data_IF_190238155985
#
_entry.id   IF_190238155985
#
_cell.length_a   1.000
_cell.length_b   1.000
_cell.length_c   1.000
_cell.angle_alpha   90.00
_cell.angle_beta   90.00
_cell.angle_gamma   90.00
#
_symmetry.space_group_name_H-M   'P 1'
#
loop_
_entity.id
_entity.type
_entity.pdbx_description
1 polymer ?
#
# COMPACT_ATOMS: atom_id res chain seq x y z
N UNK A 1 -6.36 23.24 7.38
CA UNK A 1 -5.60 23.17 8.38
C UNK A 1 -4.67 23.44 8.59
N UNK A 2 -3.50 22.80 9.73
CA UNK A 2 -2.34 22.29 10.19
C UNK A 2 -1.70 21.02 9.77
N UNK A 3 -1.25 20.88 8.44
CA UNK A 3 -0.50 20.12 7.97
C UNK A 3 0.69 19.95 8.18
N UNK A 4 1.40 18.12 8.82
CA UNK A 4 2.56 18.53 8.62
C UNK A 4 2.71 17.48 7.57
N UNK A 5 4.05 17.50 6.95
CA UNK A 5 4.68 16.93 5.90
C UNK A 5 5.83 16.07 6.17
N UNK A 6 6.48 14.88 6.09
CA UNK A 6 7.17 14.26 6.92
C UNK A 6 7.62 13.08 5.64
N UNK A 7 8.50 14.18 5.39
CA UNK A 7 9.09 12.88 3.77
C UNK A 7 10.55 12.31 4.11
N UNK A 8 10.75 10.98 3.71
CA UNK A 8 11.78 10.46 3.63
C UNK A 8 11.96 8.98 2.39
N UNK A 9 12.91 8.48 2.46
CA UNK A 9 12.89 7.01 1.80
C UNK A 9 12.23 5.67 2.44
N UNK A 10 11.85 5.67 4.11
CA UNK A 10 11.09 5.15 4.38
C UNK A 10 11.78 3.44 4.20
N UNK A 11 13.13 3.25 4.31
CA UNK A 11 13.44 1.75 3.90
C UNK A 11 14.63 0.94 4.95
N UNK A 12 13.81 0.34 5.92
CA UNK A 12 12.18 0.74 6.20
C UNK A 12 11.84 1.58 6.98
N UNK A 13 10.82 2.31 7.22
CA UNK A 13 9.79 2.97 8.18
C UNK A 13 10.10 1.86 9.24
N UNK A 14 9.95 2.87 10.45
CA UNK A 14 10.43 2.25 11.52
C UNK A 14 9.63 3.26 12.93
N UNK A 15 9.32 2.74 14.21
CA UNK A 15 8.90 2.85 15.28
C UNK A 15 9.41 4.56 15.52
N UNK A 16 10.77 4.64 15.49
CA UNK A 16 11.44 6.42 15.60
C UNK A 16 10.67 7.15 14.64
N UNK A 17 10.40 6.81 13.50
CA UNK A 17 9.19 7.53 12.53
C UNK A 17 8.06 8.08 13.08
N UNK A 18 7.70 7.01 13.22
CA UNK A 18 6.35 7.18 14.10
C UNK A 18 6.16 8.57 15.28
N UNK A 19 7.28 8.12 16.07
CA UNK A 19 7.40 8.93 17.27
C UNK A 19 7.37 10.27 16.69
N UNK A 20 8.50 10.65 15.71
CA UNK A 20 8.47 11.66 15.09
C UNK A 20 7.48 12.60 14.65
N UNK A 21 6.85 11.84 14.15
CA UNK A 21 5.32 12.46 13.42
C UNK A 21 4.61 12.42 14.48
N UNK A 22 4.10 11.72 15.68
CA UNK A 22 3.07 11.74 16.66
C UNK A 22 3.40 13.07 17.70
N UNK A 23 4.62 13.07 17.50
CA UNK A 23 5.61 14.40 18.53
C UNK A 23 5.41 15.81 18.12
N UNK A 24 5.50 15.74 16.62
CA UNK A 24 5.17 17.05 15.54
C UNK A 24 3.58 17.03 15.98
N UNK A 25 2.95 16.10 15.86
CA UNK A 25 1.25 16.65 15.64
C UNK A 25 0.72 17.27 16.91
N UNK A 26 1.59 16.23 18.11
CA UNK A 26 1.14 17.23 19.41
C UNK A 26 1.47 18.27 19.75
N UNK A 27 3.15 18.50 19.42
CA UNK A 27 3.70 19.84 20.10
C UNK A 27 2.89 20.96 19.22
N UNK A 28 2.76 20.62 18.28
CA UNK A 28 2.67 21.64 16.71
C UNK A 28 1.13 21.78 16.76
N UNK A 29 0.34 21.44 17.48
CA UNK A 29 -1.29 21.00 17.13
C UNK A 29 -1.95 20.63 15.55
N UNK A 30 -1.15 20.22 15.02
CA UNK A 30 -1.34 19.81 13.85
C UNK A 30 -2.99 19.13 13.51
N UNK A 31 -3.40 18.99 12.33
CA UNK A 31 -4.55 18.38 11.96
C UNK A 31 -4.10 16.58 12.05
N UNK A 32 -3.05 16.56 10.98
CA UNK A 32 -2.71 15.95 10.55
C UNK A 32 -1.11 15.34 10.31
N UNK A 33 -0.42 14.78 9.89
CA UNK A 33 0.88 14.55 9.57
C UNK A 33 0.72 13.00 8.27
N UNK A 34 1.16 13.80 7.60
CA UNK A 34 1.64 13.05 5.69
C UNK A 34 3.06 12.24 5.67
N UNK A 35 3.07 11.00 5.62
CA UNK A 35 4.30 10.16 6.02
C UNK A 35 4.04 10.25 4.31
N UNK A 36 5.19 10.74 3.72
CA UNK A 36 5.84 11.06 2.22
C UNK A 36 6.82 10.44 1.57
N UNK A 37 6.26 9.15 1.58
CA UNK A 37 8.14 8.43 1.04
C UNK A 37 8.09 8.71 -0.18
N UNK A 38 9.66 9.13 -0.59
CA UNK A 38 10.42 9.42 -2.06
C UNK A 38 10.27 8.63 -2.59
N UNK A 39 9.81 8.75 -4.12
CA UNK A 39 9.76 8.14 -5.19
C UNK A 39 11.36 8.15 -5.60
N UNK A 40 11.99 9.01 -6.01
CA UNK A 40 13.93 9.58 -6.27
C UNK A 40 13.86 10.68 -5.66
N UNK A 41 14.68 9.69 -4.42
CA UNK A 41 15.41 10.49 -3.53
C UNK A 41 16.74 11.44 -4.11
N UNK A 42 16.65 12.70 -4.08
CA UNK A 42 17.68 13.24 -4.65
C UNK A 42 19.17 12.91 -4.40
N UNK A 43 19.64 12.52 -3.01
CA UNK A 43 20.63 11.94 -2.58
C UNK A 43 20.81 10.37 -2.62
N UNK A 44 19.92 10.33 -3.30
CA UNK A 44 20.42 8.11 -3.49
C UNK A 44 19.99 7.57 -4.91
N UNK A 45 19.61 8.54 -5.79
CA UNK A 45 19.57 7.87 -7.37
C UNK A 45 19.31 6.24 -7.45
N UNK A 46 18.19 6.22 -6.78
CA UNK A 46 17.99 4.11 -6.57
C UNK A 46 19.16 3.16 -6.78
N UNK A 47 20.37 3.98 -6.39
CA UNK A 47 21.24 2.96 -5.63
C UNK A 47 20.81 2.10 -4.72
N UNK A 48 20.37 0.82 -4.82
CA UNK A 48 20.35 -0.15 -3.46
C UNK A 48 19.08 0.26 -2.51
N UNK A 49 17.97 0.93 -2.71
CA UNK A 49 16.57 1.12 -2.59
C UNK A 49 15.59 -0.06 -2.53
N UNK A 50 14.89 -0.23 -1.92
CA UNK A 50 14.17 -0.98 -2.28
C UNK A 50 12.65 -0.53 -2.83
N UNK A 51 12.34 -1.68 -3.97
CA UNK A 51 11.57 -1.16 -4.68
C UNK A 51 10.14 -0.21 -3.63
N UNK A 52 9.68 0.83 -4.93
CA UNK A 52 8.72 1.42 -4.71
C UNK A 52 7.21 0.80 -3.99
N UNK A 53 6.74 -0.40 -4.24
CA UNK A 53 5.68 -0.90 -4.17
C UNK A 53 5.63 -2.00 -2.26
N UNK A 54 7.05 -2.04 -1.92
CA UNK A 54 7.66 -2.91 -0.73
C UNK A 54 7.64 -1.63 0.24
N UNK A 55 8.39 -0.12 -0.33
CA UNK A 55 7.99 0.76 0.80
C UNK A 55 6.96 0.87 1.28
N UNK A 56 5.96 1.61 0.29
CA UNK A 56 4.78 1.95 0.25
C UNK A 56 3.44 0.67 1.07
N UNK A 57 4.46 -0.48 1.13
CA UNK A 57 3.57 -1.25 1.54
C UNK A 57 3.92 -1.78 3.53
N UNK A 58 5.29 -1.16 3.62
CA UNK A 58 5.96 -0.89 4.91
C UNK A 58 5.40 0.16 5.60
N UNK A 59 5.07 1.25 5.04
CA UNK A 59 4.56 2.56 5.33
C UNK A 59 3.08 2.34 5.94
N UNK A 60 2.61 1.76 4.79
CA UNK A 60 1.03 1.19 4.95
C UNK A 60 0.51 0.82 5.97
N UNK A 61 1.46 -0.32 6.55
CA UNK A 61 1.36 -1.72 7.59
C UNK A 61 1.80 -0.92 8.54
N UNK A 62 2.54 0.38 8.93
CA UNK A 62 3.12 0.80 10.25
C UNK A 62 2.16 1.57 10.37
N UNK A 63 1.13 2.23 10.07
CA UNK A 63 0.74 3.65 10.12
C UNK A 63 -0.42 3.29 10.73
N UNK A 64 -0.84 4.10 11.87
CA UNK A 64 -1.71 3.66 12.99
C UNK A 64 -3.20 4.35 12.53
N UNK A 65 -4.22 3.62 12.58
CA UNK A 65 -5.73 3.99 12.36
C UNK A 65 -5.93 5.13 12.89
N UNK A 66 -6.96 5.84 12.47
CA UNK A 66 -7.37 6.86 13.68
C UNK A 66 -6.81 8.32 14.05
N UNK A 67 -5.70 8.07 14.00
CA UNK A 67 -4.14 9.40 14.94
C UNK A 67 -4.07 10.40 13.46
N UNK A 68 -4.54 10.17 12.71
CA UNK A 68 -4.34 11.83 12.12
C UNK A 68 -2.96 11.15 11.27
N UNK A 69 -2.54 10.10 11.20
CA UNK A 69 -1.12 10.11 10.57
C UNK A 69 -1.16 9.36 9.11
N UNK A 70 -0.96 9.74 7.70
CA UNK A 70 -1.62 9.03 6.82
C UNK A 70 -0.47 9.06 5.44
N UNK A 71 -0.65 8.25 4.95
CA UNK A 71 0.63 7.88 3.35
C UNK A 71 -0.16 9.31 2.70
N UNK A 72 0.76 10.18 2.18
CA UNK A 72 0.77 10.96 1.19
C UNK A 72 1.49 10.51 -0.30
N UNK A 73 0.89 9.77 -1.05
CA UNK A 73 1.73 9.63 -2.81
C UNK A 73 2.02 10.90 -3.82
N UNK A 74 1.67 12.09 -3.19
CA UNK A 74 1.74 13.11 -3.92
C UNK A 74 2.94 12.66 -4.84
N UNK A 75 4.44 12.46 -4.42
CA UNK A 75 5.83 12.66 -4.86
C UNK A 75 5.67 11.27 -5.93
N UNK A 76 4.89 10.12 -5.92
CA UNK A 76 4.80 9.13 -6.62
C UNK A 76 3.78 9.69 -8.58
N UNK A 77 2.88 10.74 -8.27
CA UNK A 77 2.45 11.60 -9.14
C UNK A 77 3.14 11.93 -9.71
N UNK A 78 4.09 12.29 -9.49
CA UNK A 78 5.06 13.68 -9.71
C UNK A 78 6.20 12.38 -10.70
N UNK A 79 6.94 13.01 -11.80
CA UNK A 79 8.06 12.52 -12.42
C UNK A 79 8.95 13.34 -11.78
N UNK A 80 10.27 12.96 -12.27
CA UNK A 80 11.44 13.12 -12.00
C UNK A 80 12.11 12.96 -10.62
N UNK A 81 13.27 14.39 -9.71
CA UNK A 81 13.14 13.64 -8.86
C UNK A 81 12.07 14.02 -7.30
N UNK A 82 12.28 13.91 -6.72
CA UNK A 82 11.48 14.08 -5.07
C UNK A 82 12.34 15.44 -4.37
N UNK A 83 12.05 16.64 -5.14
CA UNK A 83 12.49 17.89 -4.19
C UNK A 83 11.21 18.43 -3.80
N UNK A 84 11.40 19.28 -2.22
CA UNK A 84 10.53 19.27 -1.46
C UNK A 84 10.52 20.90 -1.71
N UNK A 85 10.99 21.70 -2.55
CA UNK A 85 10.15 22.73 -2.76
C UNK A 85 9.00 22.56 -3.57
N UNK A 86 9.53 22.06 -5.00
CA UNK A 86 8.10 21.53 -6.11
C UNK A 86 7.00 20.61 -5.16
N UNK A 87 7.25 20.02 -4.15
CA UNK A 87 6.39 18.95 -3.52
C UNK A 87 5.61 20.22 -2.36
N UNK A 88 5.67 20.59 -1.58
CA UNK A 88 5.31 22.30 -1.09
C UNK A 88 4.65 23.34 -1.88
N UNK A 89 5.28 23.31 -2.87
CA UNK A 89 4.48 24.10 -4.02
C UNK A 89 3.00 23.37 -4.60
N UNK A 90 3.32 22.23 -5.18
CA UNK A 90 2.16 21.70 -5.41
C UNK A 90 0.96 21.21 -4.63
N UNK A 91 1.36 21.05 -3.27
CA UNK A 91 0.54 21.39 -2.06
C UNK A 91 -0.27 22.11 -1.49
N UNK A 92 0.92 23.49 -1.60
CA UNK A 92 0.37 24.55 -1.57
C UNK A 92 -0.92 25.46 -2.57
N UNK A 93 -0.38 24.68 -3.72
CA UNK A 93 -1.48 24.90 -5.35
C UNK A 93 -2.97 24.03 -4.78
N UNK A 94 -2.75 23.18 -4.44
CA UNK A 94 -3.73 22.09 -4.48
C UNK A 94 -4.71 22.38 -2.84
N UNK A 95 -3.98 22.88 -2.30
CA UNK A 95 -4.49 23.53 -0.72
C UNK A 95 -4.12 25.18 0.02
N UNK A 96 -4.80 26.09 -0.82
CA UNK A 96 -3.50 27.17 -0.62
C UNK A 96 -4.56 27.78 0.89
N UNK A 97 -4.77 26.88 1.68
CA UNK A 97 -5.65 27.69 2.93
C UNK A 97 -4.91 26.89 3.77
N UNK A 98 -4.29 25.61 3.55
CA UNK A 98 -3.47 24.82 4.72
C UNK A 98 -2.05 25.65 4.93
N UNK A 99 -1.74 25.79 6.02
CA UNK A 99 0.12 25.78 6.58
C UNK A 99 0.21 24.72 6.74
N UNK A 100 1.73 24.62 6.04
CA UNK A 100 2.39 23.47 5.61
C UNK A 100 3.63 23.61 6.88
N UNK A 101 3.81 22.58 7.21
CA UNK A 101 4.98 21.99 8.43
C UNK A 101 5.48 21.20 8.04
N UNK A 102 7.10 21.15 7.65
CA UNK A 102 7.77 20.19 6.92
C UNK A 102 8.85 19.34 8.26
N UNK A 103 8.36 18.30 8.62
CA UNK A 103 9.03 17.68 9.41
C UNK A 103 10.26 17.11 8.79
N UNK A 104 11.73 17.63 9.37
CA UNK A 104 13.11 17.07 9.27
C UNK A 104 13.92 16.77 10.13
N UNK A 105 14.79 16.02 9.80
CA UNK A 105 16.02 15.40 10.92
C UNK A 105 16.83 16.75 11.55
N UNK A 106 17.85 16.34 12.25
CA UNK A 106 18.53 17.47 12.64
C UNK A 106 19.90 17.52 11.83
N UNK A 107 20.26 16.50 11.17
CA UNK A 107 21.49 16.35 9.59
C UNK A 107 20.55 17.53 8.80
N UNK A 108 19.33 17.03 8.56
CA UNK A 108 19.03 17.75 7.25
C UNK A 108 18.83 19.28 7.48
N UNK A 109 18.81 20.12 9.00
CA UNK A 109 18.80 21.62 9.53
C UNK A 109 20.10 21.80 8.83
N UNK A 110 21.22 20.88 9.20
CA UNK A 110 23.14 20.88 8.58
C UNK A 110 23.05 21.47 6.68
N UNK A 111 22.63 20.55 6.47
CA UNK A 111 22.30 20.19 4.86
C UNK A 111 21.33 21.34 3.99
N UNK A 112 20.44 21.88 4.95
CA UNK A 112 19.42 22.62 4.55
C UNK A 112 19.63 23.53 3.07
N UNK A 113 21.24 24.40 3.16
CA UNK A 113 21.43 25.44 2.33
C UNK A 113 21.52 24.65 0.90
N UNK A 114 21.83 23.56 0.91
CA UNK A 114 22.16 22.77 -0.29
C UNK A 114 21.07 22.02 -1.19
N UNK A 115 19.95 22.29 -0.30
CA UNK A 115 19.15 21.76 -0.82
C UNK A 115 18.36 22.40 -2.36
N UNK A 116 17.38 22.07 -3.09
CA UNK A 116 16.67 23.04 -4.60
C UNK A 116 15.71 23.50 -3.56
N UNK A 117 16.35 24.94 -4.02
CA UNK A 117 15.43 26.37 -3.80
C UNK A 117 15.20 26.11 -2.34
N UNK A 118 15.94 26.42 -1.52
CA UNK A 118 15.91 26.18 0.20
C UNK A 118 15.06 27.50 0.52
N UNK A 119 14.91 28.96 -0.10
CA UNK A 119 14.63 29.74 0.00
C UNK A 119 12.98 29.82 0.13
N UNK A 120 12.40 28.98 -1.44
CA UNK A 120 11.27 28.89 -1.31
C UNK A 120 10.92 27.75 -0.22
N UNK A 121 11.06 26.65 -0.18
CA UNK A 121 10.74 25.98 0.67
C UNK A 121 9.99 26.58 2.14
N UNK A 122 11.35 27.69 2.91
CA UNK A 122 11.32 28.34 3.68
C UNK A 122 10.01 29.40 3.68
N UNK A 123 9.50 29.72 2.57
CA UNK A 123 8.52 30.76 2.45
C UNK A 123 7.02 29.96 2.36
N UNK A 124 7.23 28.78 1.98
CA UNK A 124 6.07 27.50 1.71
C UNK A 124 5.34 26.96 3.10
N UNK A 125 6.65 26.87 4.15
CA UNK A 125 6.34 25.44 5.37
C UNK A 125 7.16 25.72 6.59
N UNK A 126 6.73 25.95 7.70
CA UNK A 126 7.16 25.75 8.91
C UNK A 126 8.69 24.73 9.05
N UNK A 127 9.40 24.58 9.18
CA UNK A 127 10.34 23.58 9.38
C UNK A 127 10.19 23.15 10.91
N UNK A 128 10.14 22.28 11.24
CA UNK A 128 10.12 21.41 12.40
C UNK A 128 11.28 20.46 12.52
N UNK A 129 11.93 20.65 13.09
CA UNK A 129 13.90 20.25 13.26
C UNK A 129 13.67 19.20 14.25
N UNK A 130 13.89 17.55 14.39
CA UNK A 130 13.49 16.69 15.13
C UNK A 130 15.00 16.42 15.55
N UNK A 131 15.64 16.72 16.67
CA UNK A 131 16.50 16.66 17.73
C UNK A 131 16.96 15.39 17.85
N UNK A 132 17.74 14.79 17.51
CA UNK A 132 18.62 13.66 17.64
C UNK A 132 19.56 13.81 18.51
N UNK A 133 20.44 14.33 18.87
CA UNK A 133 21.78 14.44 19.92
C UNK A 133 21.54 14.95 21.07
N UNK A 134 22.47 14.58 21.55
CA UNK A 134 22.44 15.30 23.31
C UNK A 134 23.61 16.66 23.21
N UNK A 135 24.19 17.23 22.10
CA UNK A 135 24.63 18.30 22.03
C UNK A 135 23.37 19.45 21.90
N UNK A 136 22.67 20.09 22.86
CA UNK A 136 21.63 20.58 22.90
C UNK A 136 22.27 22.05 22.72
N UNK A 137 23.06 22.59 22.92
CA UNK A 137 23.75 23.96 23.18
C UNK A 137 23.97 24.14 21.01
N UNK A 138 24.85 23.26 20.87
CA UNK A 138 25.06 23.60 19.57
C UNK A 138 24.02 23.40 18.66
N UNK A 139 23.07 22.33 18.76
CA UNK A 139 21.74 22.51 17.88
C UNK A 139 20.88 24.13 18.14
N UNK A 140 20.55 24.75 19.15
CA UNK A 140 20.27 25.75 19.47
C UNK A 140 21.12 27.07 18.62
N UNK A 141 22.43 27.00 18.54
CA UNK A 141 23.22 28.05 17.60
C UNK A 141 23.17 27.60 16.46
N UNK A 142 22.63 26.65 16.24
CA UNK A 142 22.28 26.46 14.43
C UNK A 142 21.58 26.71 13.93
N UNK A 143 20.25 26.02 14.47
CA UNK A 143 18.87 26.60 14.60
C UNK A 143 18.47 28.53 14.19
N UNK A 144 19.28 29.54 15.80
CA UNK A 144 19.35 30.51 15.22
C UNK A 144 20.13 30.67 13.91
N UNK A 145 21.52 30.51 13.99
CA UNK A 145 21.64 30.71 12.28
C UNK A 145 20.79 30.35 11.35
N UNK A 146 20.57 29.17 10.73
CA UNK A 146 19.37 29.30 10.15
C UNK A 146 18.17 30.00 10.17
N UNK A 147 17.83 30.23 11.25
CA UNK A 147 16.46 31.11 11.29
C UNK A 147 16.92 32.55 11.08
N UNK A 148 17.99 33.15 10.93
CA UNK A 148 18.69 34.41 10.68
C UNK A 148 19.12 34.29 8.92
N UNK A 149 19.43 33.34 8.55
CA UNK A 149 19.06 32.77 7.13
C UNK A 149 18.12 33.10 6.48
N UNK A 150 17.17 31.78 6.84
CA UNK A 150 15.86 31.98 6.18
C UNK A 150 14.26 32.78 6.88
N UNK A 151 14.60 33.56 7.42
CA UNK A 151 13.16 34.45 8.06
C UNK A 151 12.48 33.65 8.98
N UNK A 152 13.49 32.99 10.11
CA UNK A 152 12.66 32.54 11.27
C UNK A 152 11.92 31.12 11.28
N UNK A 153 11.90 30.24 9.91
CA UNK A 153 10.82 29.28 9.48
C UNK A 153 11.39 27.92 10.22
N UNK A 154 12.35 27.98 10.98
CA UNK A 154 12.56 27.09 11.93
C UNK A 154 12.19 26.69 13.34
N UNK A 155 11.77 25.81 13.85
CA UNK A 155 11.26 25.35 15.30
C UNK A 155 11.72 23.77 15.74
N UNK A 156 12.15 24.13 16.63
CA UNK A 156 12.78 22.70 17.71
C UNK A 156 11.65 21.69 18.04
N UNK A 157 12.10 20.85 17.32
CA UNK A 157 10.71 19.64 17.78
C UNK A 157 11.57 18.42 18.66
N UNK A 158 11.52 18.57 19.79
CA UNK A 158 11.45 18.27 20.82
C UNK A 158 11.10 16.18 20.59
N UNK A 159 11.83 15.45 20.27
CA UNK A 159 11.68 13.97 20.30
C UNK A 159 12.01 12.97 21.63
N UNK A 160 11.66 11.94 21.92
CA UNK A 160 12.27 10.78 22.86
C UNK A 160 13.28 10.59 21.93
N UNK A 161 14.72 10.27 22.21
CA UNK A 161 15.90 9.33 21.60
C UNK A 161 15.96 8.38 21.09
N UNK A 162 15.72 7.88 20.13
CA UNK A 162 15.36 6.78 19.31
C UNK A 162 17.02 6.34 18.54
N UNK A 163 17.45 5.49 19.27
CA UNK A 163 19.21 5.02 18.31
C UNK A 163 18.85 3.87 17.73
N UNK A 164 18.27 4.27 16.36
CA UNK A 164 17.53 3.69 15.40
C UNK A 164 17.65 4.04 14.54
N UNK A 165 18.67 3.62 12.90
CA UNK A 165 18.61 3.53 11.46
C UNK A 165 18.07 2.26 10.73
N UNK A 166 17.10 3.12 9.65
CA UNK A 166 17.06 2.21 8.80
C UNK A 166 18.01 1.36 8.87
N UNK A 167 19.15 1.69 8.86
CA UNK A 167 20.45 1.29 8.00
C UNK A 167 21.01 -0.65 8.96
N UNK A 168 20.82 -0.36 10.02
CA UNK A 168 21.11 -1.24 11.18
C UNK A 168 20.04 -2.01 10.96
N UNK A 169 18.73 -1.55 10.98
CA UNK A 169 17.65 -2.51 10.68
C UNK A 169 17.31 -3.34 9.33
N UNK A 170 17.81 -2.74 8.31
CA UNK A 170 18.17 -3.54 7.37
C UNK A 170 19.47 -4.85 7.50
N UNK A 171 20.44 -4.63 8.04
CA UNK A 171 21.62 -5.14 8.53
C UNK A 171 21.25 -6.37 9.79
N UNK A 172 20.20 -5.88 10.94
CA UNK A 172 20.36 -6.73 11.83
C UNK A 172 18.90 -7.96 11.38
N UNK A 173 18.02 -7.82 10.28
CA UNK A 173 17.12 -8.79 10.07
C UNK A 173 17.80 -9.76 8.74
N UNK A 174 18.60 -9.50 8.44
CA UNK A 174 19.28 -10.42 7.50
C UNK A 174 20.16 -11.17 8.60
N UNK A 175 20.04 -10.96 9.85
CA UNK A 175 20.89 -12.65 10.57
C UNK A 175 19.71 -12.69 11.35
N UNK A 176 18.98 -12.42 11.73
CA UNK A 176 18.37 -12.54 13.08
C UNK A 176 17.05 -13.18 12.58
N UNK A 177 16.13 -13.81 13.38
CA UNK A 177 15.27 -14.99 13.15
C UNK A 177 13.82 -14.26 13.72
N UNK A 178 14.15 -13.12 14.93
CA UNK A 178 12.99 -12.63 15.57
C UNK A 178 13.05 -11.13 15.19
N UNK A 179 11.25 -10.82 15.65
CA UNK A 179 11.25 -9.13 15.31
C UNK A 179 11.66 -8.49 15.76
N UNK A 180 12.13 -7.28 14.76
CA UNK A 180 13.06 -6.49 14.87
C UNK A 180 12.52 -5.50 16.25
N UNK A 181 13.37 -4.91 17.73
CA UNK A 181 12.25 -4.17 18.34
C UNK A 181 11.62 -2.53 17.80
N UNK A 182 12.64 -2.12 17.06
CA UNK A 182 12.15 -1.29 16.44
C UNK A 182 11.39 -1.00 15.26
N UNK A 183 10.98 -2.38 14.65
CA UNK A 183 9.52 -2.06 13.82
C UNK A 183 7.73 -2.29 14.34
N UNK A 184 7.22 -1.86 13.38
CA UNK A 184 5.94 -2.31 13.96
C UNK A 184 5.54 -4.14 13.61
N UNK A 185 5.22 -4.57 14.33
CA UNK A 185 4.79 -6.17 13.95
C UNK A 185 4.72 -6.18 12.42
N UNK A 186 3.49 -5.89 12.00
CA UNK A 186 3.06 -6.07 10.70
C UNK A 186 4.35 -5.82 9.14
N UNK A 187 4.74 -4.49 9.44
CA UNK A 187 6.04 -4.11 9.11
C UNK A 187 7.31 -5.11 8.63
N UNK A 188 7.14 -5.92 10.12
CA UNK A 188 8.45 -6.82 10.58
C UNK A 188 8.30 -8.10 10.05
N UNK A 189 6.68 -8.34 9.99
CA UNK A 189 6.65 -9.95 9.81
C UNK A 189 6.09 -9.91 7.68
N UNK A 190 6.01 -8.45 7.21
CA UNK A 190 6.12 -8.30 5.83
C UNK A 190 7.67 -8.80 5.38
N UNK A 191 8.30 -7.45 6.19
CA UNK A 191 9.90 -7.74 5.33
C UNK A 191 10.28 -9.50 5.67
N UNK A 192 9.74 -10.24 6.38
CA UNK A 192 10.06 -11.92 6.26
C UNK A 192 9.32 -12.29 5.61
N UNK A 193 7.99 -12.27 5.20
CA UNK A 193 7.17 -13.15 4.75
C UNK A 193 7.75 -12.91 3.41
N UNK A 194 8.30 -12.12 2.64
CA UNK A 194 8.75 -11.15 1.36
C UNK A 194 10.42 -11.37 0.89
N UNK A 195 11.41 -11.44 2.26
CA UNK A 195 12.26 -11.75 2.29
C UNK A 195 13.34 -10.68 1.80
N UNK A 196 12.72 -9.57 2.24
CA UNK A 196 13.72 -8.39 2.40
C UNK A 196 14.63 -8.09 3.09
N UNK A 197 15.64 -7.63 2.29
CA UNK A 197 16.91 -6.65 2.88
C UNK A 197 17.65 -7.94 2.88
N UNK A 198 17.48 -9.10 2.54
CA UNK A 198 18.20 -10.57 2.72
C UNK A 198 18.10 -11.17 3.88
N UNK A 199 16.65 -11.41 4.48
CA UNK A 199 16.32 -12.31 5.45
C UNK A 199 15.75 -13.50 4.55
N UNK A 200 15.77 -14.68 5.46
CA UNK A 200 15.06 -15.60 4.77
C UNK A 200 13.61 -16.00 4.48
N UNK A 201 13.08 -15.80 3.74
CA UNK A 201 11.60 -15.76 3.52
C UNK A 201 10.64 -16.88 4.08
N UNK A 202 9.76 -16.61 4.97
CA UNK A 202 9.06 -17.30 5.92
C UNK A 202 7.46 -18.16 4.76
N UNK A 203 7.24 -17.05 3.84
CA UNK A 203 6.19 -17.35 3.23
C UNK A 203 6.91 -17.54 1.44
N UNK A 204 7.49 -16.46 0.85
CA UNK A 204 7.52 -16.01 -0.72
C UNK A 204 9.22 -16.75 -1.14
N UNK A 205 9.35 -18.06 -1.05
CA UNK A 205 10.50 -18.40 -1.52
C UNK A 205 11.41 -18.13 -2.60
N UNK A 206 12.64 -18.05 -2.91
CA UNK A 206 13.11 -17.19 -3.84
C UNK A 206 12.83 -17.96 -5.31
N UNK A 207 12.00 -19.16 -5.51
CA UNK A 207 11.73 -19.67 -7.04
C UNK A 207 10.10 -19.02 -7.17
N UNK A 208 9.60 -18.95 -6.16
CA UNK A 208 8.31 -18.04 -6.65
C UNK A 208 8.44 -17.01 -6.94
N UNK A 209 9.20 -15.90 -6.49
CA UNK A 209 9.91 -14.68 -6.64
C UNK A 209 10.43 -14.82 -8.50
N UNK A 210 11.34 -15.49 -8.49
CA UNK A 210 11.87 -15.77 -10.14
C UNK A 210 10.48 -15.75 -10.69
N UNK A 211 9.58 -16.19 -10.30
CA UNK A 211 8.16 -16.37 -11.41
C UNK A 211 7.73 -15.21 -11.30
N UNK A 212 7.53 -14.63 -10.11
CA UNK A 212 6.66 -12.98 -10.30
C UNK A 212 7.38 -12.21 -11.26
N UNK A 213 8.89 -12.05 -10.93
CA UNK A 213 10.16 -11.35 -11.70
C UNK A 213 9.02 -11.28 -13.28
N UNK A 214 9.29 -12.49 -13.58
CA UNK A 214 9.23 -13.01 -15.18
C UNK A 214 8.27 -12.52 -15.91
N UNK A 215 7.11 -12.76 -14.68
CA UNK A 215 5.64 -12.30 -15.49
C UNK A 215 5.53 -10.96 -15.28
N UNK A 216 5.98 -10.07 -14.27
CA UNK A 216 5.79 -8.72 -13.96
C UNK A 216 6.85 -8.39 -15.11
N UNK A 217 8.03 -8.84 -15.66
CA UNK A 217 8.55 -8.47 -17.42
C UNK A 217 7.53 -8.34 -18.31
N UNK A 218 6.82 -9.52 -18.32
CA UNK A 218 5.88 -9.57 -19.32
C UNK A 218 4.83 -8.96 -19.61
N UNK A 219 4.32 -8.30 -18.27
CA UNK A 219 3.37 -7.69 -17.84
C UNK A 219 3.49 -6.31 -18.04
N UNK A 220 4.62 -5.66 -18.22
CA UNK A 220 4.92 -4.74 -18.35
C UNK A 220 4.94 -4.03 -19.71
N UNK A 221 5.55 -5.44 -20.34
CA UNK A 221 5.37 -5.38 -22.22
C UNK A 221 3.30 -4.79 -22.51
N UNK A 222 2.42 -4.36 -21.62
CA UNK A 222 1.10 -4.85 -22.31
C UNK A 222 0.23 -3.97 -21.43
N UNK A 223 0.83 -3.79 -20.31
CA UNK A 223 0.00 -2.56 -19.75
C UNK A 223 0.88 -0.84 -19.19
N UNK A 224 0.41 -0.02 -18.55
CA UNK A 224 1.02 1.05 -18.86
C UNK A 224 1.66 1.10 -17.27
N UNK A 225 2.67 1.94 -17.04
CA UNK A 225 3.50 1.87 -15.84
C UNK A 225 2.61 2.19 -15.14
N UNK A 226 1.89 3.03 -14.60
CA UNK A 226 0.84 3.54 -13.27
C UNK A 226 0.03 2.34 -13.17
N UNK A 227 -0.36 1.35 -14.40
CA UNK A 227 -1.27 0.04 -13.86
C UNK A 227 -0.27 -0.95 -13.51
N UNK A 228 0.96 -1.06 -14.23
CA UNK A 228 1.97 -2.22 -13.63
C UNK A 228 2.11 -1.96 -11.84
N UNK A 229 2.11 -0.62 -11.76
CA UNK A 229 2.40 -0.64 -10.36
C UNK A 229 1.08 -0.70 -9.38
N UNK A 230 -0.08 -0.79 -9.90
CA UNK A 230 -1.46 -1.23 -9.14
C UNK A 230 -1.60 -2.40 -9.41
N UNK A 231 -0.94 -3.32 -10.17
CA UNK A 231 -1.26 -4.62 -10.08
C UNK A 231 -0.02 -5.47 -9.51
N UNK A 232 1.00 -4.40 -9.10
CA UNK A 232 2.33 -4.82 -8.30
C UNK A 232 1.56 -5.07 -6.59
N UNK A 233 1.08 -3.62 -6.27
CA UNK A 233 0.23 -3.36 -5.08
C UNK A 233 -0.86 -4.67 -4.48
N UNK A 234 -1.24 -4.93 -5.77
CA UNK A 234 -2.74 -5.67 -5.54
C UNK A 234 -2.15 -7.16 -5.29
N UNK A 235 -0.48 -7.27 -6.23
CA UNK A 235 -0.10 -8.69 -5.97
C UNK A 235 0.70 -8.71 -4.34
N UNK A 236 1.07 -7.98 -3.99
CA UNK A 236 2.00 -8.13 -2.72
C UNK A 236 0.77 -7.94 -0.98
N UNK A 237 0.05 -7.19 -1.63
CA UNK A 237 -1.89 -6.63 -0.45
C UNK A 237 -2.14 -7.81 -0.29
N UNK A 238 -2.60 -8.58 -1.56
CA UNK A 238 -3.31 -9.80 -1.38
C UNK A 238 -2.49 -10.89 -1.26
N UNK A 239 -1.35 -10.96 -1.60
CA UNK A 239 -0.26 -12.08 -0.75
C UNK A 239 -0.06 -11.68 1.02
N UNK A 240 0.11 -10.89 0.86
CA UNK A 240 0.01 -10.10 2.75
C UNK A 240 -0.55 -10.58 3.36
N UNK A 241 -2.39 -10.04 2.79
CA UNK A 241 -3.75 -10.14 3.29
C UNK A 241 -3.69 -12.05 3.99
N UNK A 242 -3.39 -12.53 2.70
CA UNK A 242 -3.36 -14.24 2.55
C UNK A 242 -2.10 -14.90 3.50
N UNK A 243 -1.10 -14.60 3.91
CA UNK A 243 0.29 -14.97 5.08
C UNK A 243 -0.39 -14.68 6.76
N UNK A 244 -0.74 -13.22 6.67
CA UNK A 244 -1.55 -12.90 7.71
C UNK A 244 -2.82 -14.23 8.22
N UNK A 245 -3.34 -14.58 7.24
CA UNK A 245 -4.88 -14.98 7.82
C UNK A 245 -4.18 -16.53 8.07
N UNK A 246 -3.34 -17.10 6.83
CA UNK A 246 -2.77 -18.11 6.91
C UNK A 246 -1.62 -18.84 8.78
N UNK A 247 -1.06 -17.38 9.22
CA UNK A 247 -0.89 -17.08 10.23
C UNK A 247 -0.96 -16.95 11.26
N UNK A 248 -2.55 -16.27 11.04
CA UNK A 248 -3.47 -16.56 12.42
C UNK A 248 -4.11 -17.87 12.89
N UNK A 249 -3.88 -18.70 12.20
CA UNK A 249 -4.15 -20.34 11.87
C UNK A 249 -2.97 -21.30 12.06
N UNK A 250 -1.76 -20.94 12.20
CA UNK A 250 -0.77 -21.80 12.29
C UNK A 250 -0.34 -22.57 11.04
N UNK A 251 -1.14 -21.89 9.89
CA UNK A 251 -0.68 -22.82 8.45
C UNK A 251 -0.05 -22.14 7.96
N UNK A 252 0.71 -21.12 8.18
CA UNK A 252 1.50 -20.57 6.92
C UNK A 252 2.56 -20.94 6.48
N UNK A 253 3.44 -21.77 7.30
CA UNK A 253 4.88 -22.67 7.16
C UNK A 253 4.38 -23.71 6.63
N UNK A 254 3.02 -24.25 6.45
CA UNK A 254 3.03 -25.46 5.46
C UNK A 254 3.15 -25.43 4.49
N UNK A 255 3.36 -26.28 3.61
CA UNK A 255 3.51 -26.93 2.24
C UNK A 255 1.91 -26.30 1.63
N UNK A 256 0.67 -26.40 2.00
CA UNK A 256 0.13 -25.80 1.40
C UNK A 256 -0.34 -23.80 1.83
N UNK A 257 -0.33 -23.70 2.93
CA UNK A 257 -0.35 -22.32 3.37
C UNK A 257 0.52 -21.46 2.20
N UNK A 258 2.16 -22.29 2.30
CA UNK A 258 3.19 -21.13 1.20
C UNK A 258 2.73 -21.82 0.25
N UNK A 259 1.87 -22.51 -0.61
CA UNK A 259 1.17 -22.31 -1.89
C UNK A 259 0.53 -21.83 -2.06
N UNK A 260 -0.61 -21.48 -1.46
CA UNK A 260 -1.80 -20.45 -1.13
C UNK A 260 -1.11 -18.90 -1.64
N UNK A 261 -0.63 -18.56 -0.75
CA UNK A 261 0.42 -17.14 -1.03
C UNK A 261 0.72 -17.19 -1.97
N UNK A 262 1.37 -18.05 -2.39
CA UNK A 262 2.30 -17.50 -4.07
C UNK A 262 1.37 -17.65 -5.01
N UNK A 263 0.15 -18.17 -4.63
CA UNK A 263 -0.95 -18.66 -6.45
C UNK A 263 -1.33 -17.29 -6.18
N UNK A 264 -1.99 -16.66 -4.69
CA UNK A 264 -2.44 -15.24 -4.64
C UNK A 264 -1.70 -14.00 -5.01
N UNK A 265 -0.22 -14.06 -4.63
CA UNK A 265 0.77 -13.71 -5.21
C UNK A 265 0.48 -13.27 -6.83
N UNK A 266 0.72 -14.33 -7.83
CA UNK A 266 0.62 -14.44 -9.12
C UNK A 266 -0.82 -13.83 -9.46
N UNK A 267 -1.84 -13.89 -9.07
CA UNK A 267 -3.34 -13.92 -9.25
C UNK A 267 -3.59 -12.38 -8.94
N UNK A 268 -3.37 -11.89 -8.05
CA UNK A 268 -3.03 -10.32 -7.60
C UNK A 268 -2.21 -9.80 -9.01
N UNK A 269 -0.94 -10.08 -9.31
CA UNK A 269 -0.24 -9.90 -10.30
C UNK A 269 -0.96 -9.61 -11.90
N UNK A 270 -1.83 -10.54 -12.14
CA UNK A 270 -2.29 -10.21 -13.28
C UNK A 270 -3.73 -10.46 -13.47
N UNK A 271 -4.40 -9.53 -12.21
CA UNK A 271 -5.95 -9.40 -11.94
C UNK A 271 -6.46 -8.59 -13.25
N UNK A 272 -5.32 -7.91 -13.41
CA UNK A 272 -5.78 -6.47 -14.45
C UNK A 272 -5.34 -6.87 -15.76
N UNK A 273 -4.69 -8.21 -16.37
CA UNK A 273 -3.97 -8.56 -17.51
C UNK A 273 -4.18 -7.70 -18.94
N UNK A 274 -5.56 -8.21 -18.55
CA UNK A 274 -6.31 -7.20 -19.93
C UNK A 274 -7.31 -6.09 -20.11
N UNK A 275 -7.13 -5.24 -18.61
CA UNK A 275 -7.71 -4.07 -18.87
C UNK A 275 -7.36 -2.84 -19.81
N UNK A 276 -5.79 -3.26 -20.33
CA UNK A 276 -5.50 -2.06 -21.78
C UNK A 276 -6.30 -2.32 -22.68
N UNK A 277 -7.36 -3.60 -23.18
CA UNK A 277 -7.71 -3.64 -23.78
C UNK A 277 -9.09 -2.68 -23.82
N UNK A 278 -9.82 -2.15 -25.11
CA UNK A 278 -10.87 -1.37 -24.96
C UNK A 278 -12.19 -2.04 -24.96
N UNK A 279 -12.95 -1.69 -24.87
CA UNK A 279 -14.39 -2.12 -24.73
C UNK A 279 -14.30 -3.43 -26.06
N UNK A 280 -14.45 -2.65 -27.06
CA UNK A 280 -14.47 -3.44 -28.16
C UNK A 280 -13.58 -4.52 -28.40
N UNK A 281 -12.48 -4.25 -28.29
CA UNK A 281 -11.20 -5.44 -28.48
C UNK A 281 -11.55 -6.26 -27.13
N UNK A 282 -11.87 -6.02 -26.04
CA UNK A 282 -12.35 -7.28 -25.18
C UNK A 282 -13.31 -7.77 -25.24
N UNK A 283 -14.57 -7.11 -25.86
CA UNK A 283 -15.76 -8.33 -26.36
C UNK A 283 -15.68 -8.92 -27.62
N UNK A 284 -15.04 -8.59 -28.51
CA UNK A 284 -14.04 -9.19 -29.19
C UNK A 284 -13.38 -10.59 -29.08
N UNK A 285 -12.49 -10.22 -28.11
CA UNK A 285 -11.47 -11.68 -26.95
C UNK A 285 -12.90 -12.15 -26.63
N UNK A 286 -13.38 -11.90 -25.78
CA UNK A 286 -14.76 -12.76 -25.04
C UNK A 286 -15.05 -13.72 -26.39
N UNK A 287 -15.57 -13.02 -27.71
CA UNK A 287 -16.12 -13.65 -28.41
C UNK A 287 -15.38 -14.71 -29.38
N UNK A 288 -14.40 -14.92 -29.19
CA UNK A 288 -13.32 -15.07 -29.99
C UNK A 288 -12.96 -16.48 -28.86
N UNK A 289 -12.83 -16.34 -28.10
CA UNK A 289 -12.52 -17.23 -26.89
C UNK A 289 -13.78 -18.21 -26.23
N UNK A 290 -15.18 -18.22 -26.69
CA UNK A 290 -16.47 -18.28 -26.66
C UNK A 290 -16.58 -18.22 -25.12
N UNK A 291 -16.56 -17.12 -24.28
CA UNK A 291 -16.59 -16.81 -22.64
C UNK A 291 -18.30 -15.94 -23.25
N UNK A 292 -19.13 -16.41 -22.72
CA UNK A 292 -20.50 -16.01 -22.51
C UNK A 292 -20.59 -14.71 -20.87
N UNK A 293 -20.72 -13.85 -21.16
CA UNK A 293 -21.06 -12.96 -20.18
C UNK A 293 -22.34 -13.02 -19.33
N UNK A 294 -22.44 -12.93 -18.34
CA UNK A 294 -23.38 -12.99 -17.33
C UNK A 294 -24.26 -11.58 -18.24
N UNK A 295 -25.99 -12.09 -17.71
CA UNK A 295 -26.91 -11.23 -18.27
C UNK A 295 -26.67 -9.77 -17.45
N UNK A 296 -26.33 -9.74 -16.25
CA UNK A 296 -26.39 -8.51 -15.32
C UNK A 296 -24.70 -8.25 -15.69
N UNK A 297 -23.27 -8.68 -16.25
CA UNK A 297 -22.22 -8.36 -16.42
C UNK A 297 -21.99 -7.73 -17.94
N UNK A 298 -22.72 -8.27 -18.60
CA UNK A 298 -23.00 -7.48 -20.10
C UNK A 298 -22.66 -6.21 -20.26
N UNK A 299 -24.08 -5.53 -19.59
CA UNK A 299 -24.10 -4.01 -19.50
C UNK A 299 -23.21 -3.37 -18.96
N UNK A 300 -22.39 -4.09 -18.25
CA UNK A 300 -21.36 -2.93 -17.44
C UNK A 300 -19.93 -3.35 -18.47
N UNK A 301 -19.52 -2.29 -18.75
CA UNK A 301 -18.28 -2.74 -19.97
C UNK A 301 -16.81 -2.47 -19.03
N UNK A 302 -17.06 -1.73 -17.83
CA UNK A 302 -15.97 -1.40 -16.96
C UNK A 302 -15.44 -2.63 -16.13
N UNK A 303 -16.44 -3.57 -16.24
CA UNK A 303 -16.00 -5.11 -15.40
C UNK A 303 -15.46 -6.26 -15.97
N UNK A 304 -15.62 -6.26 -17.65
CA UNK A 304 -15.38 -7.04 -18.79
C UNK A 304 -13.86 -7.54 -18.73
N UNK A 305 -12.95 -6.64 -18.25
CA UNK A 305 -11.64 -7.32 -18.18
C UNK A 305 -11.37 -8.08 -17.10
N UNK A 306 -12.05 -8.75 -16.24
CA UNK A 306 -12.20 -9.42 -15.37
C UNK A 306 -12.46 -10.97 -15.86
N UNK A 307 -13.33 -11.26 -16.77
CA UNK A 307 -13.55 -12.62 -17.48
C UNK A 307 -12.28 -12.60 -18.66
N UNK A 308 -12.39 -11.42 -19.08
CA UNK A 308 -11.27 -11.32 -20.33
C UNK A 308 -9.65 -11.53 -19.81
N UNK A 309 -9.32 -10.98 -18.46
CA UNK A 309 -8.47 -11.60 -18.18
C UNK A 309 -7.68 -12.93 -17.82
N UNK A 310 -9.13 -13.16 -17.04
CA UNK A 310 -8.78 -15.36 -16.73
C UNK A 310 -8.58 -15.64 -18.21
N UNK A 311 -8.97 -15.77 -19.51
CA UNK A 311 -8.98 -16.40 -20.60
C UNK A 311 -7.27 -15.94 -20.72
N UNK A 312 -7.03 -14.33 -20.59
CA UNK A 312 -5.51 -13.76 -20.57
C UNK A 312 -4.49 -14.47 -20.10
N UNK A 313 -5.05 -14.69 -19.10
CA UNK A 313 -3.71 -14.90 -17.64
C UNK A 313 -3.18 -16.61 -18.34
N UNK A 314 -4.72 -17.49 -18.73
CA UNK A 314 -4.56 -18.77 -19.50
C UNK A 314 -3.79 -18.74 -20.55
N UNK A 315 -3.87 -18.24 -21.40
CA UNK A 315 -3.50 -17.85 -23.08
C UNK A 315 -2.35 -17.64 -23.07
N UNK A 316 -1.76 -16.14 -22.29
CA UNK A 316 -0.82 -15.33 -22.70
C UNK A 316 0.29 -15.89 -21.60
N UNK A 317 -0.01 -16.18 -20.35
CA UNK A 317 0.65 -16.15 -19.18
C UNK A 317 0.93 -17.90 -18.57
N UNK A 318 -0.18 -18.46 -19.13
CA UNK A 318 0.21 -19.99 -18.81
C UNK A 318 -0.45 -20.32 -17.65
N UNK A 319 -1.27 -19.76 -17.52
CA UNK A 319 -2.04 -20.36 -16.06
C UNK A 319 -3.17 -21.09 -16.13
N UNK A 320 -2.62 -22.08 -15.47
CA UNK A 320 -3.59 -23.44 -15.53
C UNK A 320 -4.30 -23.69 -14.35
N UNK A 321 -4.15 -22.97 -12.97
CA UNK A 321 -5.19 -23.62 -11.71
C UNK A 321 -5.68 -22.79 -11.87
N UNK A 322 -6.90 -23.33 -11.18
CA UNK A 322 -8.45 -22.88 -11.62
C UNK A 322 -8.67 -21.91 -10.44
N UNK A 323 -7.92 -21.98 -9.36
CA UNK A 323 -8.52 -20.80 -8.19
C UNK A 323 -7.87 -19.32 -8.78
N UNK A 324 -6.43 -19.32 -8.88
CA UNK A 324 -5.86 -18.19 -9.88
C UNK A 324 -6.80 -17.66 -11.06
N UNK A 325 -7.49 -18.49 -12.24
CA UNK A 325 -8.15 -18.43 -13.11
C UNK A 325 -9.66 -17.85 -12.96
N UNK A 326 -9.88 -18.62 -11.63
CA UNK A 326 -11.33 -18.02 -10.83
C UNK A 326 -10.96 -16.42 -10.27
N UNK A 327 -10.09 -16.05 -9.63
CA UNK A 327 -9.82 -15.18 -8.45
C UNK A 327 -9.19 -14.01 -9.50
N UNK A 328 -8.42 -14.30 -10.82
CA UNK A 328 -8.27 -13.33 -11.98
C UNK A 328 -9.86 -13.07 -12.61
N UNK A 329 -10.41 -13.79 -12.59
CA UNK A 329 -11.89 -13.13 -13.50
C UNK A 329 -12.77 -12.63 -12.79
N UNK A 330 -13.26 -13.21 -11.17
CA UNK A 330 -14.10 -12.66 -10.70
C UNK A 330 -13.59 -11.56 -9.56
N UNK A 331 -12.24 -10.71 -9.91
CA UNK A 331 -11.92 -9.56 -9.27
C UNK A 331 -12.51 -8.42 -8.94
N UNK A 332 -13.78 -7.76 -10.17
CA UNK A 332 -14.48 -7.28 -10.29
C UNK A 332 -15.91 -7.02 -10.07
N UNK A 333 -16.39 -8.30 -9.81
CA UNK A 333 -18.00 -8.65 -10.03
C UNK A 333 -18.32 -9.11 -8.99
N UNK A 334 -18.20 -8.91 -8.10
CA UNK A 334 -19.51 -9.50 -6.55
C UNK A 334 -19.01 -10.78 -6.69
N UNK A 335 -18.58 -12.04 -7.43
CA UNK A 335 -19.15 -13.01 -7.53
C UNK A 335 -19.47 -13.54 -5.93
N UNK A 336 -20.98 -14.69 -6.20
CA UNK A 336 -21.52 -15.23 -4.94
C UNK A 336 -20.43 -16.22 -4.83
N UNK A 337 -19.72 -16.70 -5.45
CA UNK A 337 -18.43 -17.49 -4.89
C UNK A 337 -17.55 -17.61 -4.24
N UNK A 338 -16.97 -16.41 -4.07
CA UNK A 338 -16.21 -15.00 -3.26
C UNK A 338 -15.95 -15.32 -2.02
N UNK A 339 -17.28 -15.96 -1.01
CA UNK A 339 -17.62 -15.97 0.02
C UNK A 339 -17.03 -17.32 0.45
N UNK A 340 -16.74 -18.19 -0.35
CA UNK A 340 -16.07 -19.76 0.10
C UNK A 340 -14.76 -19.69 -0.28
N UNK A 341 -13.87 -18.59 -1.50
CA UNK A 341 -12.77 -18.32 -1.87
C UNK A 341 -11.90 -17.26 -1.50
N UNK A 342 -10.88 -18.06 -0.21
CA UNK A 342 -9.99 -16.59 0.23
C UNK A 342 -8.87 -16.15 -0.91
N UNK A 343 -8.71 -16.96 -1.98
CA UNK A 343 -7.98 -15.95 -2.98
C UNK A 343 -8.77 -14.99 -3.44
N UNK A 344 -10.00 -15.13 -3.60
CA UNK A 344 -10.85 -14.30 -4.82
C UNK A 344 -11.26 -13.23 -3.12
N UNK A 345 -11.26 -13.47 -2.14
CA UNK A 345 -11.50 -12.11 -0.86
C UNK A 345 -10.33 -11.26 -1.08
N UNK A 346 -8.93 -11.91 -0.92
CA UNK A 346 -7.52 -11.10 -0.92
C UNK A 346 -7.31 -10.67 -1.90
N UNK A 347 -7.59 -10.87 -3.47
CA UNK A 347 -7.56 -9.87 -4.94
C UNK A 347 -8.64 -9.21 -4.59
N UNK A 348 -9.92 -9.56 -4.43
CA UNK A 348 -11.01 -7.85 -4.24
C UNK A 348 -10.50 -7.31 -3.35
N UNK A 349 -10.34 -7.54 -2.45
CA UNK A 349 -10.34 -6.42 -1.17
C UNK A 349 -8.38 -5.67 -1.66
N UNK A 350 -6.79 -6.68 -2.24
CA UNK A 350 -6.46 -6.47 -2.65
C UNK A 350 -6.56 -4.83 -3.75
N UNK A 351 -7.59 -5.09 -4.69
CA UNK A 351 -7.54 -4.21 -5.47
C UNK A 351 -8.41 -3.09 -5.33
N UNK A 352 -9.19 -2.89 -4.45
CA UNK A 352 -9.74 -1.87 -3.61
C UNK A 352 -9.21 -0.92 -3.00
N UNK A 353 -7.93 -1.43 -2.18
CA UNK A 353 -6.77 -0.64 -0.61
C UNK A 353 -5.74 -1.00 -0.89
N UNK A 354 -4.97 -1.56 -2.37
CA UNK A 354 -3.65 -1.40 -1.92
C UNK A 354 -2.84 0.01 -2.47
N UNK A 355 -1.45 0.10 -1.97
CA UNK A 355 -1.00 1.26 -1.69
C UNK A 355 -0.71 2.06 -2.44
N UNK A 356 -1.10 2.57 -3.47
CA UNK A 356 -0.87 3.50 -4.60
C UNK A 356 -2.43 4.31 -4.71
N UNK A 357 -3.43 3.01 -4.15
CA UNK A 357 -5.34 3.84 -3.84
C UNK A 357 -5.03 5.26 -3.59
N UNK A 358 -5.27 6.25 -3.74
CA UNK A 358 -5.68 7.70 -3.57
C UNK A 358 -7.33 8.00 -3.15
N UNK A 359 -7.90 7.03 -3.87
CA UNK A 359 -9.67 7.46 -3.49
C UNK A 359 -9.68 7.72 -1.99
N UNK A 360 -11.03 8.41 -1.82
CA UNK A 360 -11.35 8.89 -0.68
C UNK A 360 -12.62 7.95 -0.53
N UNK A 361 -12.96 6.58 0.09
CA UNK A 361 -14.03 5.77 -0.06
C UNK A 361 -14.53 5.83 1.72
N UNK A 362 -15.44 5.62 1.67
CA UNK A 362 -16.35 5.74 3.50
C UNK A 362 -16.66 4.11 3.76
N UNK A 363 -15.91 3.35 4.42
CA UNK A 363 -14.71 4.28 5.00
C UNK A 363 -13.67 4.47 4.56
N UNK A 364 -12.57 5.38 5.51
CA UNK A 364 -11.20 5.49 4.93
C UNK A 364 -10.37 3.94 4.75
N UNK A 365 -9.75 4.07 3.99
CA UNK A 365 -8.34 3.14 3.42
C UNK A 365 -7.88 2.38 4.77
N UNK A 366 -7.27 3.22 5.24
CA UNK A 366 -7.09 2.83 6.43
C UNK A 366 -7.56 1.89 7.28
N UNK A 367 -8.68 2.27 7.54
CA UNK A 367 -9.87 1.38 8.23
C UNK A 367 -10.48 -0.06 7.53
N UNK A 368 -10.57 0.23 6.15
CA UNK A 368 -10.71 -1.02 5.34
C UNK A 368 -9.42 -2.22 5.61
N UNK A 369 -8.44 -1.71 5.37
CA UNK A 369 -6.99 -2.33 5.37
C UNK A 369 -6.96 -2.86 6.82
N UNK A 370 -7.50 -2.19 7.77
CA UNK A 370 -7.14 -3.16 9.05
C UNK A 370 -8.29 -3.80 9.52
N UNK A 371 -9.69 -4.18 9.22
CA UNK A 371 -10.64 -4.77 8.77
C UNK A 371 -10.38 -5.98 8.26
N UNK A 372 -9.75 -5.80 6.71
CA UNK A 372 -8.93 -6.99 6.23
C UNK A 372 -7.92 -8.04 6.20
N UNK A 373 -7.15 -7.16 7.18
CA UNK A 373 -5.86 -8.07 8.16
C UNK A 373 -6.62 -8.94 9.26
N UNK A 374 -7.76 -8.58 9.80
CA UNK A 374 -8.34 -9.10 11.02
C UNK A 374 -9.15 -10.34 10.64
N UNK A 375 -10.02 -9.92 9.30
CA UNK A 375 -11.49 -10.94 9.06
C UNK A 375 -11.70 -10.43 7.85
N UNK A 376 -11.44 -11.61 6.84
CA UNK A 376 -10.91 -11.80 5.37
C UNK A 376 -12.57 -11.65 5.08
N UNK A 377 -14.10 -12.20 5.39
CA UNK A 377 -15.04 -12.40 5.18
C UNK A 377 -15.33 -10.48 5.86
N UNK A 378 -15.29 -10.00 6.62
CA UNK A 378 -15.97 -8.39 7.40
C UNK A 378 -14.90 -7.42 5.97
N UNK A 379 -13.70 -7.98 5.77
CA UNK A 379 -12.87 -7.05 4.89
C UNK A 379 -13.72 -7.41 3.27
N UNK A 380 -13.84 -8.10 3.14
CA UNK A 380 -15.07 -8.44 1.67
C UNK A 380 -16.41 -7.58 1.35
N UNK A 381 -17.17 -7.66 2.65
CA UNK A 381 -18.09 -7.03 3.31
C UNK A 381 -17.83 -5.52 3.13
N UNK A 382 -16.84 -5.21 3.72
CA UNK A 382 -16.78 -3.42 3.70
C UNK A 382 -16.60 -2.93 2.03
N UNK A 383 -15.84 -3.98 1.71
CA UNK A 383 -15.14 -3.46 0.33
C UNK A 383 -16.21 -3.25 -0.76
N UNK A 384 -17.30 -4.88 -0.32
CA UNK A 384 -18.46 -4.82 -1.04
C UNK A 384 -19.04 -3.34 -0.49
N UNK A 385 -19.97 -3.19 0.35
CA UNK A 385 -20.60 -2.10 0.58
C UNK A 385 -20.10 -0.99 -0.01
N UNK A 386 -18.80 -0.74 0.19
CA UNK A 386 -18.11 0.76 0.01
C UNK A 386 -17.86 0.80 -1.81
N UNK A 387 -17.98 -0.19 -2.61
CA UNK A 387 -18.23 -0.33 -3.56
C UNK A 387 -19.60 0.27 -4.31
N UNK A 388 -20.51 -0.33 -3.28
CA UNK A 388 -22.29 -0.21 -3.94
C UNK A 388 -22.24 1.38 -3.61
N UNK A 389 -21.96 2.03 -2.60
CA UNK A 389 -22.28 2.90 -2.08
C UNK A 389 -21.77 4.03 -3.39
N UNK A 390 -20.44 3.78 -3.91
CA UNK A 390 -19.57 4.68 -4.31
C UNK A 390 -19.81 4.50 -5.98
N UNK A 391 -20.63 2.99 -6.75
CA UNK A 391 -21.34 3.21 -7.57
C UNK A 391 -23.18 3.77 -7.91
N UNK A 392 -23.56 4.29 -6.43
CA UNK A 392 -25.11 4.81 -6.19
C UNK A 392 -24.23 5.97 -6.06
N UNK A 393 -22.99 6.59 -5.61
CA UNK A 393 -23.23 7.84 -5.30
C UNK A 393 -22.64 8.48 -7.10
N UNK A 394 -22.44 8.11 -8.01
CA UNK A 394 -22.12 7.77 -9.27
C UNK A 394 -23.09 7.64 -10.26
N UNK A 395 -24.12 7.44 -9.98
CA UNK A 395 -25.36 7.05 -10.82
C UNK A 395 -24.77 5.64 -11.66
N UNK A 396 -23.53 4.78 -11.54
CA UNK A 396 -23.64 3.54 -12.31
C UNK A 396 -24.41 2.40 -11.59
N UNK A 397 -24.27 1.48 -12.88
CA UNK A 397 -24.82 -0.22 -12.52
C UNK A 397 -24.03 -0.85 -11.86
N UNK A 398 -24.57 -1.46 -11.14
CA UNK A 398 -24.50 -2.72 -9.81
C UNK A 398 -24.56 -3.71 -10.83
N UNK A 399 -23.69 -4.93 -10.48
CA UNK A 399 -24.40 -6.39 -10.59
C UNK A 399 -25.44 -6.66 -9.88
N UNK A 400 -26.19 -7.78 -10.59
CA UNK A 400 -27.09 -8.35 -9.87
C UNK A 400 -26.43 -9.16 -8.36
N UNK A 401 -25.62 -9.53 -8.51
CA UNK A 401 -24.78 -10.50 -7.08
C UNK A 401 -24.57 -9.48 -6.18
N UNK A 402 -24.03 -8.26 -6.38
CA UNK A 402 -23.52 -7.24 -5.61
C UNK A 402 -23.88 -7.39 -3.72
N UNK A 403 -25.30 -6.83 -3.62
CA UNK A 403 -26.25 -7.05 -2.46
C UNK A 403 -26.33 -8.52 -2.38
N UNK A 404 -26.22 -9.44 -2.98
CA UNK A 404 -26.89 -10.58 -2.36
C UNK A 404 -25.20 -11.11 -1.57
N UNK A 405 -23.94 -10.77 -2.31
CA UNK A 405 -22.64 -11.76 -1.42
C UNK A 405 -22.96 -10.60 -0.47
N UNK A 406 -23.08 -9.14 -0.48
CA UNK A 406 -23.09 -8.78 0.69
C UNK A 406 -24.21 -9.15 2.06
N UNK A 407 -25.02 -9.68 1.37
CA UNK A 407 -26.00 -10.55 2.87
C UNK A 407 -25.18 -11.63 3.08
N UNK A 408 -24.90 -12.46 2.12
CA UNK A 408 -24.16 -13.67 1.85
C UNK A 408 -22.98 -13.28 2.86
N UNK A 409 -21.86 -12.76 3.00
CA UNK A 409 -20.58 -12.14 3.75
C UNK A 409 -20.98 -11.85 5.26
N UNK A 410 -22.00 -11.10 5.56
CA UNK A 410 -22.86 -10.20 6.79
C UNK A 410 -23.29 -11.87 7.48
N UNK A 411 -23.82 -12.95 6.80
CA UNK A 411 -24.19 -13.87 7.64
C UNK A 411 -23.52 -14.90 7.79
N UNK A 412 -22.07 -14.89 7.15
CA UNK A 412 -20.91 -15.83 7.63
C UNK A 412 -20.34 -14.84 8.96
N UNK A 413 -20.08 -13.86 8.82
CA UNK A 413 -19.44 -12.77 9.65
C UNK A 413 -20.15 -13.17 10.90
N UNK A 414 -21.83 -12.77 11.00
CA UNK A 414 -22.65 -12.91 12.36
C UNK A 414 -22.90 -14.16 12.87
N UNK A 415 -22.76 -14.92 12.06
CA UNK A 415 -22.83 -16.63 12.93
C UNK A 415 -21.97 -16.94 14.04
N UNK A 416 -23.03 -17.54 14.84
CA UNK A 416 -22.11 -18.25 16.44
C UNK A 416 -21.55 -19.37 15.99
N UNK A 417 -21.76 -20.13 14.94
CA UNK A 417 -21.57 -21.40 14.62
C UNK A 417 -20.36 -22.05 14.49
N UNK A 418 -19.47 -21.80 14.30
CA UNK A 418 -17.75 -22.38 13.67
C UNK A 418 -17.58 -22.15 12.72
N UNK A 419 -18.55 -21.26 11.64
CA UNK A 419 -18.83 -21.11 10.15
C UNK A 419 -17.93 -19.61 9.41
N UNK A 420 -16.59 -19.02 10.55
CA UNK A 420 -16.64 -17.76 10.22
C UNK A 420 -15.46 -17.86 9.29
N UNK A 421 -14.77 -16.78 8.56
CA UNK A 421 -13.70 -16.77 7.68
C UNK A 421 -12.09 -17.87 7.75
N UNK A 422 -12.28 -18.21 9.16
CA UNK A 422 -11.23 -19.03 9.39
C UNK A 422 -11.43 -20.51 9.03
N UNK A 423 -13.05 -20.93 9.29
CA UNK A 423 -13.39 -22.19 8.34
C UNK A 423 -13.49 -22.02 7.29
N UNK A 424 -13.48 -21.38 6.35
CA UNK A 424 -13.18 -21.33 4.79
C UNK A 424 -11.49 -21.73 4.80
N UNK A 425 -11.02 -20.79 5.39
CA UNK A 425 -9.65 -20.56 5.22
C UNK A 425 -9.28 -22.31 5.24
N UNK A 426 -9.22 -23.00 6.48
CA UNK A 426 -8.96 -24.30 6.56
C UNK A 426 -9.62 -25.87 6.05
N UNK A 427 -10.67 -25.44 4.78
CA UNK A 427 -11.11 -26.29 4.41
C UNK A 427 -10.14 -25.96 2.53
N UNK A 428 -9.50 -25.11 2.76
CA UNK A 428 -8.30 -24.90 1.06
C UNK A 428 -7.39 -25.59 1.86
#
# INVERSE_FOLDING_TARGET
MKVGIFGGTFDPIHKGHLAIARAAKEQYGLDMVRIMPARIPPHKQNKGITGDVHRLMMVTLALPVGEGIELDLTEFEREGVSYTSDTLALLHERHPGDQLFCIIGEDSLRDFVTWHEPEKIASLATLLVAVRGSDEKGFQELLAERNRQFGGAFQALTVPYYDISSTEIRQAVRTETKPHPALVEATDAYIHRFGLYGCKPTAVRKEAFKRYEALSERLAGTISPHRLNHSKGVAFMSANLMAEWLDSEGMLETPAGNRLVRKTLIAGLLHDCAKSLGSDETLAYLKKHRVKLRDDVLPIEGIWHGPAGRVMARDRYGIRDAEMLRAIGNHCDGSMEMAEHPMEMAVFIADFCEPFRDHIPTPPLPVIRQIAREDAVYGSETVTAATMYYLRAIGSQETNDMARIYQKLHKIRTSKKGKGWKAILRKQ
#
